data_IF_102010600801
#
_entry.id   IF_102010600801
#
_cell.length_a   1.000
_cell.length_b   1.000
_cell.length_c   1.000
_cell.angle_alpha   90.00
_cell.angle_beta   90.00
_cell.angle_gamma   90.00
#
_symmetry.space_group_name_H-M   'P 1'
#
loop_
_entity.id
_entity.type
_entity.pdbx_description
1 polymer ?
#
# COMPACT_ATOMS: atom_id res chain seq x y z
N UNK A 1 29.59 18.69 -6.22
CA UNK A 1 29.56 18.01 -4.73
C UNK A 1 28.22 18.49 -3.95
N UNK A 2 27.40 18.65 -4.48
CA UNK A 2 25.81 19.54 -4.07
C UNK A 2 24.82 18.62 -4.22
N UNK A 3 24.66 17.49 -4.60
CA UNK A 3 23.22 16.58 -4.65
C UNK A 3 23.34 15.71 -3.33
N UNK A 4 23.74 16.00 -2.52
CA UNK A 4 23.34 14.47 -1.25
C UNK A 4 23.04 15.43 0.12
N UNK A 5 22.98 16.78 -0.33
CA UNK A 5 22.52 17.60 1.30
C UNK A 5 21.01 18.42 1.28
N UNK A 6 20.32 17.53 0.49
CA UNK A 6 19.00 17.68 0.37
C UNK A 6 17.91 16.75 0.93
N UNK A 7 18.32 15.35 1.34
CA UNK A 7 17.54 14.30 1.42
C UNK A 7 16.96 14.06 2.69
N UNK A 8 17.12 15.07 3.94
CA UNK A 8 16.45 14.61 5.11
C UNK A 8 16.15 15.84 6.00
N UNK A 9 14.74 16.01 5.38
CA UNK A 9 13.89 16.08 6.28
C UNK A 9 13.33 15.02 7.11
N UNK A 10 13.48 15.26 8.50
CA UNK A 10 12.67 13.76 9.31
C UNK A 10 10.95 13.76 8.50
N UNK A 11 10.20 14.39 8.04
CA UNK A 11 9.20 14.47 7.35
C UNK A 11 8.96 13.41 6.01
N UNK A 12 10.37 13.58 5.26
CA UNK A 12 10.24 12.61 3.64
C UNK A 12 10.28 11.11 4.08
N UNK A 13 11.48 11.00 5.41
CA UNK A 13 11.96 9.79 5.94
C UNK A 13 10.51 9.22 5.87
N UNK A 14 9.95 9.79 7.13
CA UNK A 14 8.12 8.99 7.55
C UNK A 14 7.43 8.87 6.34
N UNK A 15 6.92 10.11 5.65
CA UNK A 15 6.16 9.50 3.96
C UNK A 15 6.73 8.45 3.33
N UNK A 16 7.91 8.50 3.52
CA UNK A 16 8.26 7.18 2.28
C UNK A 16 8.32 5.91 3.04
N UNK A 17 8.60 5.68 4.58
CA UNK A 17 8.24 4.32 5.32
C UNK A 17 6.80 4.15 5.04
N UNK A 18 5.54 5.11 5.09
CA UNK A 18 4.49 5.11 5.13
C UNK A 18 4.02 4.66 3.88
N UNK A 19 4.42 5.34 2.55
CA UNK A 19 4.13 4.73 0.81
C UNK A 19 4.90 3.44 1.08
N UNK A 20 5.99 2.54 1.72
CA UNK A 20 6.28 1.35 1.57
C UNK A 20 5.37 0.47 2.34
N UNK A 21 5.38 0.86 3.72
CA UNK A 21 3.77 -0.08 4.22
C UNK A 21 2.56 0.16 3.36
N UNK A 22 2.00 1.23 2.68
CA UNK A 22 1.05 0.82 1.80
C UNK A 22 1.39 -0.33 0.47
N UNK A 23 2.48 0.27 0.06
CA UNK A 23 2.13 -0.72 -1.17
C UNK A 23 2.43 -2.42 -0.78
N UNK A 24 3.09 -2.97 0.45
CA UNK A 24 3.51 -3.80 0.51
C UNK A 24 2.43 -4.41 1.14
N UNK A 25 1.10 -3.70 1.25
CA UNK A 25 -0.44 -4.25 2.29
C UNK A 25 -1.26 -4.28 0.65
N UNK A 26 -0.64 -3.47 -0.63
CA UNK A 26 -1.44 -3.64 -1.29
C UNK A 26 -0.75 -4.85 -2.70
N UNK A 27 0.28 -5.03 -2.41
CA UNK A 27 1.12 -6.45 -2.97
C UNK A 27 0.36 -7.48 -2.15
N UNK A 28 0.24 -7.54 -0.94
CA UNK A 28 -0.49 -8.84 -0.47
C UNK A 28 -1.91 -8.72 -0.60
N UNK A 29 -2.67 -7.74 -0.53
CA UNK A 29 -3.84 -7.52 -1.11
C UNK A 29 -4.38 -8.43 -2.73
N UNK A 30 -3.38 -8.30 -3.14
CA UNK A 30 -3.33 -8.62 -5.26
C UNK A 30 -3.29 -10.23 -4.65
N UNK A 31 -2.45 -10.87 -4.35
CA UNK A 31 -2.51 -12.06 -3.92
C UNK A 31 -3.27 -12.99 -3.84
N UNK A 32 -3.88 -12.27 -2.23
CA UNK A 32 -5.19 -12.70 -1.84
C UNK A 32 -6.06 -12.95 -2.82
N UNK A 33 -6.51 -12.03 -3.37
CA UNK A 33 -7.61 -11.54 -4.55
C UNK A 33 -7.36 -12.42 -5.48
N UNK A 34 -6.26 -13.05 -5.69
CA UNK A 34 -5.78 -14.14 -7.15
C UNK A 34 -5.62 -14.95 -6.82
N UNK A 35 -6.04 -15.33 -5.50
CA UNK A 35 -6.33 -16.86 -4.71
C UNK A 35 -7.37 -17.57 -4.85
N UNK A 36 -8.79 -16.03 -4.74
CA UNK A 36 -9.72 -16.55 -4.84
C UNK A 36 -10.31 -15.92 -3.16
N UNK A 37 -9.49 -15.12 -2.54
CA UNK A 37 -10.10 -14.71 -1.37
C UNK A 37 -10.39 -13.52 -1.32
N UNK A 38 -11.73 -13.36 -0.74
CA UNK A 38 -12.54 -12.19 -0.78
C UNK A 38 -12.91 -11.67 0.33
N UNK A 39 -12.97 -10.09 0.91
CA UNK A 39 -12.81 -9.83 2.16
C UNK A 39 -14.06 -10.43 2.84
N UNK A 40 -14.03 -11.01 3.92
CA UNK A 40 -14.82 -11.39 4.67
C UNK A 40 -14.50 -10.61 6.43
N UNK A 41 -15.56 -11.28 7.04
CA UNK A 41 -15.75 -11.26 8.82
C UNK A 41 -14.77 -11.86 9.53
N UNK A 42 -15.03 -13.40 8.86
CA UNK A 42 -14.17 -14.58 9.54
C UNK A 42 -12.64 -14.78 8.59
N UNK A 43 -11.79 -15.49 8.90
CA UNK A 43 -10.61 -16.19 8.55
C UNK A 43 -9.49 -15.17 7.73
N UNK A 44 -9.60 -16.25 6.95
CA UNK A 44 -8.40 -15.38 5.35
C UNK A 44 -9.30 -14.28 4.81
N UNK A 45 -10.42 -13.78 4.53
CA UNK A 45 -11.37 -12.74 4.30
C UNK A 45 -11.06 -11.58 5.25
N UNK A 46 -10.96 -11.80 6.82
CA UNK A 46 -11.16 -11.35 7.90
C UNK A 46 -9.21 -10.23 7.57
N UNK A 47 -8.20 -11.32 7.65
CA UNK A 47 -7.19 -11.04 7.28
C UNK A 47 -6.99 -9.90 6.06
N UNK A 48 -7.23 -10.46 4.68
CA UNK A 48 -7.86 -9.18 3.56
C UNK A 48 -8.12 -8.12 4.26
N UNK A 49 -9.32 -7.73 4.63
CA UNK A 49 -10.15 -7.11 4.91
C UNK A 49 -9.37 -5.88 5.67
N UNK A 50 -8.49 -6.50 7.17
CA UNK A 50 -7.73 -5.67 7.75
C UNK A 50 -6.40 -5.10 7.07
N UNK A 51 -5.95 -5.95 6.28
CA UNK A 51 -5.10 -5.37 4.73
C UNK A 51 -5.50 -4.33 4.49
N UNK A 52 -6.38 -4.06 3.55
CA UNK A 52 -7.29 -3.13 2.76
C UNK A 52 -7.42 -2.06 3.88
N UNK A 53 -8.04 -2.26 4.99
CA UNK A 53 -8.26 -1.49 5.58
C UNK A 53 -7.19 -0.38 6.03
N UNK A 54 -5.96 -1.41 6.56
CA UNK A 54 -4.69 -0.17 6.92
C UNK A 54 -4.06 0.55 5.91
N UNK A 55 -3.98 -0.59 4.53
CA UNK A 55 -3.86 0.69 3.56
C UNK A 55 -4.52 1.82 2.91
N UNK A 56 -6.09 1.98 3.10
CA UNK A 56 -6.46 3.04 3.02
C UNK A 56 -6.66 3.94 4.42
N UNK A 57 -6.28 3.72 5.61
CA UNK A 57 -5.73 4.48 6.59
C UNK A 57 -4.54 4.97 6.19
N UNK A 58 -3.32 4.81 5.70
CA UNK A 58 -2.62 5.23 5.82
C UNK A 58 -2.69 6.01 4.42
N UNK A 59 -3.17 5.94 3.27
CA UNK A 59 -3.14 6.93 1.89
C UNK A 59 -4.21 8.02 2.73
N UNK A 60 -5.11 7.69 3.62
CA UNK A 60 -5.92 9.11 4.17
C UNK A 60 -4.97 9.96 5.30
N UNK A 61 -3.94 9.41 5.71
CA UNK A 61 -2.89 10.17 6.43
C UNK A 61 -2.04 10.76 5.22
N UNK A 62 -1.93 10.17 4.32
CA UNK A 62 -0.87 10.82 3.43
C UNK A 62 -1.65 12.13 2.66
N UNK A 63 -2.89 12.03 3.07
CA UNK A 63 -4.21 12.87 1.77
C UNK A 63 -3.67 12.87 0.22
N UNK A 64 -3.81 11.14 0.37
CA UNK A 64 -3.75 10.47 -1.22
C UNK A 64 -5.20 10.84 -2.25
N UNK A 65 -5.12 10.54 -3.14
CA UNK A 65 -6.07 10.60 -4.03
C UNK A 65 -7.30 9.53 -3.45
N UNK A 66 -8.38 9.32 -3.76
CA UNK A 66 -9.73 8.97 -3.27
C UNK A 66 -9.12 7.27 -4.24
N UNK A 67 -8.52 7.21 -5.06
CA UNK A 67 -8.50 6.14 -6.18
C UNK A 67 -6.91 5.68 -6.38
N UNK A 68 -5.98 6.11 -5.69
CA UNK A 68 -4.81 5.28 -5.53
C UNK A 68 -4.28 4.58 -5.17
N UNK A 69 -5.12 3.42 -5.17
CA UNK A 69 -5.21 1.83 -4.58
C UNK A 69 -5.55 1.08 -6.29
N UNK A 70 -5.81 1.89 -6.86
CA UNK A 70 -6.18 0.97 -8.30
C UNK A 70 -5.21 0.78 -9.11
N UNK A 71 -4.28 2.09 -9.32
CA UNK A 71 -3.21 2.15 -10.30
C UNK A 71 -1.72 0.98 -9.24
N UNK A 72 -1.78 1.31 -8.15
CA UNK A 72 -0.87 0.48 -6.91
C UNK A 72 -1.41 -1.10 -7.71
N UNK A 73 -2.36 -1.22 -7.58
CA UNK A 73 -2.56 -2.67 -7.45
C UNK A 73 -2.41 -3.16 -9.38
N UNK A 74 -2.50 -2.62 -10.18
CA UNK A 74 -2.06 -2.74 -11.91
C UNK A 74 -0.78 -2.78 -11.81
N UNK A 75 0.06 -1.93 -11.23
CA UNK A 75 1.78 -1.59 -11.07
C UNK A 75 2.24 -2.67 -10.22
N UNK A 76 1.72 -3.62 -9.53
CA UNK A 76 2.45 -4.72 -8.71
C UNK A 76 1.97 -5.70 -9.37
N UNK A 77 0.59 -5.68 -10.02
CA UNK A 77 0.19 -7.19 -10.80
C UNK A 77 0.84 -7.09 -12.36
N UNK A 78 1.19 -5.73 -12.57
CA UNK A 78 1.70 -6.07 -14.20
C UNK A 78 3.48 -6.57 -14.33
N UNK A 79 4.11 -6.03 -12.69
CA UNK A 79 5.42 -6.43 -12.84
C UNK A 79 5.78 -7.37 -11.92
N UNK A 80 4.45 -8.11 -11.56
CA UNK A 80 5.04 -9.96 -11.34
C UNK A 80 4.69 -10.98 -12.34
N UNK A 81 4.41 -10.01 -13.66
CA UNK A 81 4.27 -11.13 -14.71
C UNK A 81 5.43 -11.09 -15.60
#
# INVERSE_FOLDING_TARGET
AITQLTFSTGVEKVNYQIYRIIADHIKGAVFLISEGIFPSNVERGYVLRRILRRAIRFGKLLNLPKNFLIPLAYQHYVRWL
#
